data_IF_862002316817
#
_entry.id   IF_862002316817
#
_cell.length_a   1.000
_cell.length_b   1.000
_cell.length_c   1.000
_cell.angle_alpha   90.00
_cell.angle_beta   90.00
_cell.angle_gamma   90.00
#
_symmetry.space_group_name_H-M   'P 1'
#
loop_
_entity.id
_entity.type
_entity.pdbx_description
1 polymer ?
#
# COMPACT_ATOMS: atom_id res chain seq x y z
N UNK A 1 27.37 15.97 -10.33
CA UNK A 1 27.60 17.08 -10.97
C UNK A 1 27.07 18.02 -12.35
N UNK A 2 27.45 16.95 -13.00
CA UNK A 2 26.92 17.81 -15.02
C UNK A 2 25.15 17.85 -15.06
N UNK A 3 24.75 16.69 -14.31
CA UNK A 3 23.21 16.59 -14.49
C UNK A 3 22.69 18.06 -13.51
N UNK A 4 22.48 18.27 -12.31
CA UNK A 4 22.42 19.08 -11.62
C UNK A 4 22.54 20.62 -12.55
N UNK A 5 24.06 20.51 -12.84
CA UNK A 5 24.45 22.06 -13.42
C UNK A 5 23.29 22.29 -15.01
N UNK A 6 23.28 20.87 -15.88
CA UNK A 6 22.11 20.95 -16.96
C UNK A 6 20.70 21.18 -16.64
N UNK A 7 20.23 20.80 -15.55
CA UNK A 7 18.64 21.23 -14.81
C UNK A 7 18.65 22.75 -14.50
N UNK A 8 19.89 23.37 -14.00
CA UNK A 8 19.82 24.60 -13.38
C UNK A 8 19.59 25.40 -14.80
N UNK A 9 20.60 25.14 -15.66
CA UNK A 9 20.48 25.92 -17.04
C UNK A 9 19.00 26.08 -17.64
N UNK A 10 18.35 24.69 -17.56
CA UNK A 10 16.85 24.49 -18.05
C UNK A 10 16.06 24.66 -17.34
N UNK A 11 16.30 25.43 -15.61
CA UNK A 11 15.02 26.43 -15.07
C UNK A 11 15.10 27.44 -14.93
N UNK A 12 16.55 28.16 -15.24
CA UNK A 12 16.74 29.29 -15.85
C UNK A 12 16.08 29.67 -17.23
N UNK A 13 16.35 28.85 -18.39
CA UNK A 13 15.66 29.40 -19.72
C UNK A 13 14.27 29.01 -19.35
N UNK A 14 13.66 28.12 -18.33
CA UNK A 14 11.93 28.39 -18.32
C UNK A 14 11.51 29.64 -17.32
N UNK A 15 11.98 30.08 -16.70
CA UNK A 15 12.20 31.31 -15.81
C UNK A 15 12.04 32.33 -17.09
N UNK A 16 13.26 32.43 -17.97
CA UNK A 16 13.52 33.75 -19.07
C UNK A 16 12.47 33.43 -19.71
N UNK A 17 11.80 32.48 -19.92
CA UNK A 17 10.63 32.48 -21.22
C UNK A 17 9.32 32.59 -20.35
N UNK A 18 9.08 32.89 -18.90
CA UNK A 18 8.17 33.26 -18.20
C UNK A 18 6.90 31.78 -18.32
N UNK A 19 7.91 30.76 -18.13
CA UNK A 19 7.23 29.38 -18.21
C UNK A 19 7.16 29.00 -16.46
N UNK A 20 7.72 29.62 -15.78
CA UNK A 20 8.13 29.22 -14.35
C UNK A 20 7.90 30.62 -13.69
N UNK A 21 7.51 30.68 -12.84
CA UNK A 21 7.60 32.07 -11.60
C UNK A 21 8.83 32.04 -11.01
N UNK A 22 9.04 33.61 -10.78
CA UNK A 22 10.51 33.42 -10.23
C UNK A 22 10.50 32.64 -8.57
N UNK A 23 9.54 32.81 -7.98
CA UNK A 23 9.37 32.00 -6.85
C UNK A 23 9.36 30.40 -6.84
N UNK A 24 9.21 30.21 -7.96
CA UNK A 24 9.14 28.79 -8.23
C UNK A 24 10.72 28.20 -8.77
N UNK A 25 10.93 29.13 -9.37
CA UNK A 25 12.82 29.40 -9.42
C UNK A 25 13.79 29.03 -8.51
N UNK A 26 13.21 30.08 -7.47
CA UNK A 26 13.71 30.48 -6.24
C UNK A 26 14.12 29.00 -5.26
N UNK A 27 12.54 28.20 -5.22
CA UNK A 27 12.32 27.10 -5.15
C UNK A 27 13.30 25.94 -5.44
N UNK A 28 13.57 25.78 -6.81
CA UNK A 28 14.18 24.56 -7.82
C UNK A 28 15.54 24.83 -7.76
N UNK A 29 16.24 25.99 -7.20
CA UNK A 29 17.33 26.76 -6.96
C UNK A 29 18.15 26.52 -5.74
N UNK A 30 17.37 26.22 -5.05
CA UNK A 30 17.92 26.44 -3.42
C UNK A 30 18.47 25.44 -2.86
N UNK A 31 18.93 25.74 -2.08
CA UNK A 31 19.93 24.50 -1.32
C UNK A 31 19.51 24.09 -0.01
N UNK A 32 18.37 24.64 1.08
CA UNK A 32 18.54 25.01 1.97
C UNK A 32 17.39 23.80 2.74
N UNK A 33 17.38 22.94 3.33
CA UNK A 33 16.35 22.07 3.51
C UNK A 33 14.99 22.45 4.08
N UNK A 34 14.50 21.42 3.30
CA UNK A 34 13.11 21.84 4.01
C UNK A 34 12.89 21.76 5.53
N UNK A 35 12.06 22.67 5.80
CA UNK A 35 11.67 23.17 7.37
C UNK A 35 10.49 21.83 7.70
N UNK A 36 10.30 22.03 8.82
CA UNK A 36 9.35 20.71 8.97
C UNK A 36 8.22 21.18 9.12
N UNK A 37 7.95 22.38 9.13
CA UNK A 37 6.25 22.97 8.89
C UNK A 37 6.14 22.66 6.92
N UNK A 38 7.16 23.27 6.52
CA UNK A 38 7.02 22.90 4.79
C UNK A 38 7.38 21.22 4.47
N UNK A 39 8.25 20.40 5.19
CA UNK A 39 7.70 18.97 5.25
C UNK A 39 6.06 18.63 5.97
N UNK A 40 5.34 18.88 6.56
CA UNK A 40 4.43 18.48 7.23
C UNK A 40 3.28 19.06 6.08
N UNK A 41 3.63 20.39 5.57
CA UNK A 41 2.67 20.59 4.64
C UNK A 41 2.50 20.20 3.37
N UNK A 42 3.67 19.23 2.96
CA UNK A 42 4.10 18.40 1.52
C UNK A 42 3.46 17.56 2.10
N UNK A 43 3.09 16.33 3.24
CA UNK A 43 2.73 15.46 3.49
C UNK A 43 1.52 15.19 3.39
N UNK A 44 0.87 16.05 4.08
CA UNK A 44 -0.51 17.08 4.06
C UNK A 44 -1.24 16.67 3.00
N UNK A 45 -0.30 17.48 2.04
CA UNK A 45 -0.94 17.55 0.39
C UNK A 45 -0.76 16.29 -0.18
N UNK A 46 -0.06 15.37 0.06
CA UNK A 46 0.16 14.19 -0.74
C UNK A 46 -1.14 13.21 -0.24
N UNK A 47 -1.26 13.23 0.88
CA UNK A 47 -2.17 12.13 1.52
C UNK A 47 -3.69 12.84 0.81
N UNK A 48 -3.92 14.41 1.09
CA UNK A 48 -4.88 14.74 0.18
C UNK A 48 -5.27 14.23 -1.30
N UNK A 49 -4.32 14.25 -2.09
CA UNK A 49 -4.55 14.04 -3.48
C UNK A 49 -4.01 12.27 -3.40
N UNK A 50 -3.65 11.38 -2.87
CA UNK A 50 -3.56 10.01 -2.64
C UNK A 50 -5.02 10.16 -2.53
N UNK A 51 -5.85 10.12 -1.68
CA UNK A 51 -6.91 9.65 -0.83
C UNK A 51 -8.30 10.19 -1.91
N UNK A 52 -7.65 11.67 -2.89
CA UNK A 52 -8.88 11.53 -3.76
C UNK A 52 -8.43 10.63 -4.83
N UNK A 53 -7.26 10.56 -5.50
CA UNK A 53 -7.18 9.18 -5.86
C UNK A 53 -7.47 8.03 -6.21
N UNK A 54 -7.44 7.58 -5.13
CA UNK A 54 -8.33 6.55 -4.89
C UNK A 54 -9.42 5.96 -5.04
N UNK A 55 -9.90 7.34 -4.06
CA UNK A 55 -11.72 7.59 -4.17
C UNK A 55 -12.10 7.88 -5.75
N UNK A 56 -11.17 8.46 -6.61
CA UNK A 56 -11.75 8.12 -7.97
C UNK A 56 -11.45 6.75 -8.58
N UNK A 57 -10.62 6.32 -8.50
CA UNK A 57 -10.33 4.81 -9.33
C UNK A 57 -11.15 3.84 -8.43
N UNK A 58 -11.99 4.13 -7.75
CA UNK A 58 -13.52 3.25 -6.99
C UNK A 58 -14.06 3.86 -7.42
N UNK A 59 -14.23 4.68 -7.87
CA UNK A 59 -15.92 5.26 -8.41
C UNK A 59 -15.55 4.50 -10.00
N UNK A 60 -14.58 4.72 -10.30
CA UNK A 60 -14.57 4.38 -12.00
C UNK A 60 -14.59 2.94 -11.91
N UNK A 61 -14.13 2.28 -11.17
CA UNK A 61 -14.43 0.08 -10.94
C UNK A 61 -15.93 0.40 -10.78
N UNK A 62 -16.46 0.49 -9.60
CA UNK A 62 -17.84 0.84 -9.10
C UNK A 62 -18.70 1.04 -10.44
N UNK A 63 -18.62 1.50 -11.58
CA UNK A 63 -18.92 2.42 -12.97
C UNK A 63 -18.56 0.81 -13.47
N UNK A 64 -17.15 0.10 -13.67
CA UNK A 64 -16.82 -0.74 -14.95
C UNK A 64 -17.28 -2.33 -14.09
N UNK A 65 -17.76 -2.37 -12.91
CA UNK A 65 -17.75 -3.58 -12.42
C UNK A 65 -18.91 -3.35 -11.33
N UNK A 66 -19.81 -2.82 -11.95
CA UNK A 66 -21.36 -3.25 -10.52
C UNK A 66 -21.40 -3.98 -9.54
N UNK A 67 -21.58 -5.12 -9.87
CA UNK A 67 -21.38 -6.09 -9.07
C UNK A 67 -20.40 -6.81 -8.77
N UNK A 68 -19.56 -5.94 -8.57
CA UNK A 68 -18.07 -5.96 -7.88
C UNK A 68 -17.88 -5.24 -6.14
N UNK A 69 -17.79 -5.82 -5.12
CA UNK A 69 -17.37 -5.58 -4.04
C UNK A 69 -16.16 -4.36 -3.98
N UNK A 70 -16.18 -2.97 -3.81
CA UNK A 70 -15.20 -2.26 -3.62
C UNK A 70 -14.58 -2.42 -2.09
N UNK A 71 -13.58 -2.73 -1.88
CA UNK A 71 -12.88 -2.80 -0.09
C UNK A 71 -11.83 -2.04 0.09
N UNK A 72 -11.41 -1.07 0.41
CA UNK A 72 -10.43 -0.33 1.05
C UNK A 72 -9.32 -0.90 1.67
N UNK A 73 -8.12 -0.94 1.76
CA UNK A 73 -7.29 -2.17 2.45
C UNK A 73 -6.44 -0.71 3.43
N UNK A 74 -5.97 -0.87 4.42
CA UNK A 74 -4.33 0.06 4.68
C UNK A 74 -3.64 -0.80 4.58
N UNK A 75 -2.39 0.09 3.92
CA UNK A 75 -1.13 -1.03 3.86
C UNK A 75 -0.67 -1.03 4.36
N UNK A 76 -0.51 -0.56 6.14
CA UNK A 76 0.00 -1.19 7.36
C UNK A 76 -0.54 -2.13 7.55
N UNK A 77 -1.80 -2.85 7.53
CA UNK A 77 -2.30 -4.21 7.81
C UNK A 77 -2.06 -4.78 7.00
N UNK A 78 -1.51 -4.33 5.91
CA UNK A 78 -0.82 -5.23 4.63
C UNK A 78 0.84 -5.68 5.26
N UNK A 79 1.24 -4.77 5.40
CA UNK A 79 2.82 -4.96 6.31
C UNK A 79 2.33 -5.81 7.81
N UNK A 80 1.69 -5.25 7.88
CA UNK A 80 1.75 -6.37 9.07
C UNK A 80 1.50 -7.53 9.56
N UNK A 81 0.39 -8.24 8.41
CA UNK A 81 -0.15 -9.41 8.23
C UNK A 81 1.51 -9.95 7.15
N UNK A 82 2.24 -9.23 6.50
CA UNK A 82 3.33 -9.87 5.85
C UNK A 82 4.26 -10.37 7.15
N UNK A 83 4.55 -8.94 8.00
CA UNK A 83 5.39 -9.85 9.12
C UNK A 83 5.34 -10.85 10.11
N UNK A 84 3.73 -10.52 10.16
CA UNK A 84 3.01 -12.00 10.91
C UNK A 84 3.10 -13.56 10.35
N UNK A 85 3.30 -13.66 9.06
CA UNK A 85 2.82 -14.37 8.73
C UNK A 85 4.63 -15.12 7.93
N UNK A 86 5.82 -14.17 7.83
CA UNK A 86 6.84 -14.45 7.55
C UNK A 86 6.81 -14.58 5.51
N UNK A 87 6.05 -13.47 5.44
CA UNK A 87 5.72 -13.72 3.54
C UNK A 87 6.89 -12.23 3.64
N UNK A 88 8.48 -12.94 2.69
CA UNK A 88 9.29 -11.96 2.44
C UNK A 88 9.01 -10.69 1.60
N UNK A 89 9.96 -9.72 1.54
CA UNK A 89 9.77 -8.51 0.76
C UNK A 89 10.78 -8.10 0.19
N UNK A 90 11.23 -7.98 -0.99
CA UNK A 90 12.48 -7.58 -1.36
C UNK A 90 12.34 -6.53 -2.72
N UNK A 91 12.67 -5.23 -2.03
CA UNK A 91 12.57 -3.77 -2.87
C UNK A 91 13.94 -4.08 -4.16
N UNK A 92 14.65 -4.67 -3.86
CA UNK A 92 16.57 -4.52 -3.91
C UNK A 92 16.26 -5.30 -5.85
N UNK A 93 15.74 -6.38 -5.65
CA UNK A 93 15.78 -7.38 -6.49
C UNK A 93 14.52 -6.91 -7.17
N UNK A 94 13.47 -6.63 -7.71
CA UNK A 94 12.98 -6.44 -8.64
C UNK A 94 11.49 -5.71 -8.30
N UNK A 95 10.41 -5.35 -9.24
CA UNK A 95 9.38 -4.60 -8.99
C UNK A 95 8.43 -5.73 -8.40
N UNK A 96 8.25 -7.23 -8.89
CA UNK A 96 7.40 -7.72 -8.33
C UNK A 96 6.67 -7.76 -7.07
N UNK A 97 7.58 -7.24 -6.07
CA UNK A 97 6.65 -7.18 -4.52
C UNK A 97 5.66 -6.65 -4.68
N UNK A 98 5.35 -5.39 -5.77
CA UNK A 98 4.03 -4.89 -6.16
C UNK A 98 3.09 -5.75 -6.39
N UNK A 99 3.12 -6.89 -7.24
CA UNK A 99 2.15 -8.05 -7.51
C UNK A 99 1.69 -8.54 -6.27
N UNK A 100 2.80 -9.14 -5.30
CA UNK A 100 3.12 -9.44 -3.86
C UNK A 100 1.84 -9.03 -3.22
N UNK A 101 1.78 -7.48 -2.79
CA UNK A 101 1.49 -6.58 -2.10
C UNK A 101 -0.20 -5.98 -2.69
N UNK A 102 -0.16 -6.52 -3.83
CA UNK A 102 -2.01 -6.06 -4.70
C UNK A 102 -2.82 -7.41 -4.32
N UNK A 103 -2.33 -8.34 -4.41
CA UNK A 103 -3.02 -9.84 -3.99
C UNK A 103 -2.86 -10.15 -2.77
N UNK A 104 -2.20 -8.94 -1.81
CA UNK A 104 -2.23 -9.40 -0.50
C UNK A 104 -3.10 -8.58 0.16
N UNK A 105 -3.36 -7.00 -0.98
CA UNK A 105 -3.83 -6.22 -0.50
C UNK A 105 -6.09 -6.96 -0.55
N UNK A 106 -6.03 -7.96 -1.62
CA UNK A 106 -7.42 -8.23 -2.02
C UNK A 106 -7.67 -9.21 -0.67
N UNK A 107 -6.29 -10.03 -0.85
CA UNK A 107 -7.03 -11.24 0.94
C UNK A 107 -6.84 -10.47 2.16
N UNK A 108 -6.31 -9.46 2.59
CA UNK A 108 -6.35 -8.28 3.92
C UNK A 108 -7.73 -7.80 3.72
N UNK A 109 -7.98 -7.36 2.56
CA UNK A 109 -9.04 -6.37 2.44
C UNK A 109 -10.53 -7.28 2.27
N UNK A 110 -10.33 -8.25 2.15
CA UNK A 110 -11.57 -9.15 2.46
C UNK A 110 -11.97 -9.96 3.41
N UNK A 111 -11.17 -9.86 4.31
CA UNK A 111 -10.97 -10.42 5.62
C UNK A 111 -11.54 -9.59 6.76
N UNK A 112 -10.96 -7.87 6.60
CA UNK A 112 -11.30 -6.95 7.08
C UNK A 112 -12.35 -6.37 6.72
N UNK A 113 -13.28 -7.24 5.47
CA UNK A 113 -14.30 -6.06 5.06
C UNK A 113 -15.57 -7.18 5.83
N UNK A 114 -15.20 -9.16 5.43
CA UNK A 114 -16.42 -9.99 6.19
C UNK A 114 -16.48 -9.99 7.57
N UNK A 115 -15.13 -9.48 8.30
CA UNK A 115 -15.30 -9.12 10.36
C UNK A 115 -15.73 -7.84 10.34
N UNK A 116 -15.54 -6.61 9.58
CA UNK A 116 -16.17 -5.92 10.30
C UNK A 116 -17.42 -5.08 9.83
N UNK A 117 -17.93 -5.34 8.73
CA UNK A 117 -19.25 -4.80 7.68
C UNK A 117 -18.53 -3.93 7.23
N UNK A 118 -19.82 -3.52 6.48
CA UNK A 118 -19.24 -2.07 5.73
C UNK A 118 -19.20 -0.77 6.44
N UNK A 119 -18.53 -0.31 7.45
CA UNK A 119 -18.29 0.56 7.95
C UNK A 119 -17.68 0.63 8.98
N UNK A 120 -15.66 -0.56 8.74
CA UNK A 120 -14.92 -0.33 9.67
C UNK A 120 -14.63 0.97 10.72
N UNK A 121 -14.58 1.85 10.41
CA UNK A 121 -14.74 3.41 11.28
C UNK A 121 -15.18 3.29 12.14
N UNK A 122 -16.68 3.20 12.01
CA UNK A 122 -18.06 2.80 13.14
C UNK A 122 -17.01 1.64 14.53
N UNK A 123 -16.89 0.94 13.94
CA UNK A 123 -16.64 -0.36 14.65
C UNK A 123 -15.29 0.00 15.29
N UNK A 124 -14.18 0.72 14.93
CA UNK A 124 -12.69 1.45 15.65
C UNK A 124 -13.12 2.64 16.21
N UNK A 125 -14.50 3.36 15.91
CA UNK A 125 -14.94 4.96 16.86
C UNK A 125 -16.03 3.86 18.23
N UNK A 126 -16.84 2.74 18.07
CA UNK A 126 -17.32 2.37 18.91
C UNK A 126 -16.53 1.67 19.93
N UNK A 127 -15.40 1.23 19.86
CA UNK A 127 -14.52 -0.04 20.18
C UNK A 127 -14.03 1.64 21.69
N UNK A 128 -13.25 2.68 20.77
CA UNK A 128 -12.36 3.37 21.36
C UNK A 128 -13.80 4.49 22.09
N UNK A 129 -14.74 4.74 22.01
CA UNK A 129 -15.90 5.38 22.64
C UNK A 129 -16.15 4.08 24.45
N UNK A 130 -15.97 2.84 23.93
CA UNK A 130 -16.55 1.93 25.21
C UNK A 130 -15.23 1.66 26.21
N UNK A 131 -14.26 2.25 25.51
CA UNK A 131 -12.77 1.47 26.38
C UNK A 131 -11.99 2.08 25.86
N UNK A 132 -11.58 3.79 26.64
CA UNK A 132 -10.33 4.29 26.17
C UNK A 132 -9.37 4.24 26.38
N UNK A 133 -9.07 2.91 27.45
CA UNK A 133 -7.68 2.14 27.61
C UNK A 133 -7.52 0.92 27.39
N UNK A 134 -7.89 0.71 26.82
CA UNK A 134 -8.01 -1.13 26.24
C UNK A 134 -7.85 -1.03 24.49
N UNK A 135 -6.94 0.36 23.64
CA UNK A 135 -7.11 0.21 22.15
C UNK A 135 -6.15 -0.25 21.64
N UNK A 136 -5.81 -1.07 22.18
CA UNK A 136 -4.80 -2.10 21.28
C UNK A 136 -5.55 -3.10 20.60
N UNK A 137 -6.64 -2.91 19.99
CA UNK A 137 -7.49 -3.68 19.24
C UNK A 137 -6.16 -4.31 18.14
N UNK A 138 -5.28 -5.59 18.36
CA UNK A 138 -4.34 -6.35 17.67
C UNK A 138 -5.24 -6.98 16.29
N UNK A 139 -5.25 -6.30 14.96
CA UNK A 139 -5.41 -6.46 14.12
C UNK A 139 -5.44 -7.71 13.33
N UNK A 140 -3.74 -8.00 14.06
CA UNK A 140 -3.23 -9.14 13.43
C UNK A 140 -3.90 -10.29 13.64
N UNK A 141 -4.15 -10.67 14.98
CA UNK A 141 -5.03 -11.68 16.16
C UNK A 141 -6.17 -11.70 15.11
N UNK A 142 -6.56 -11.09 14.55
CA UNK A 142 -7.61 -11.58 13.49
C UNK A 142 -7.57 -12.75 12.50
N UNK A 143 -6.42 -12.89 12.24
CA UNK A 143 -5.86 -14.06 11.06
C UNK A 143 -5.64 -15.64 12.43
N UNK A 144 -5.82 -15.61 13.32
CA UNK A 144 -5.45 -16.35 14.43
C UNK A 144 -6.73 -17.21 14.69
N UNK A 145 -7.99 -16.86 13.93
CA UNK A 145 -9.49 -17.44 13.68
C UNK A 145 -9.98 -17.15 12.86
N UNK A 146 -11.25 -18.49 12.46
CA UNK A 146 -11.83 -18.51 11.14
C UNK A 146 -12.41 -16.93 10.84
N UNK A 147 -12.78 -16.37 10.07
CA UNK A 147 -13.43 -15.29 9.83
C UNK A 147 -14.71 -15.35 8.29
N UNK A 148 -15.66 -15.70 9.15
CA UNK A 148 -17.11 -16.22 8.19
C UNK A 148 -18.26 -14.98 8.93
N UNK A 149 -19.08 -14.69 7.95
CA UNK A 149 -20.60 -13.86 7.96
C UNK A 149 -21.20 -14.50 7.16
N UNK A 150 -22.68 -14.88 7.14
CA UNK A 150 -23.67 -15.06 6.54
C UNK A 150 -23.34 -15.96 5.49
N UNK A 151 -22.24 -16.72 5.66
CA UNK A 151 -21.99 -18.01 4.45
C UNK A 151 -20.86 -17.55 3.81
N UNK A 152 -20.16 -16.15 3.72
CA UNK A 152 -19.21 -15.75 3.59
C UNK A 152 -17.94 -15.88 3.93
N UNK A 153 -17.30 -16.81 3.28
CA UNK A 153 -15.60 -17.35 4.27
C UNK A 153 -14.50 -16.57 3.90
N UNK A 154 -13.89 -16.09 4.32
CA UNK A 154 -12.72 -14.61 3.95
C UNK A 154 -11.70 -15.20 4.84
N UNK A 155 -11.49 -16.28 5.76
CA UNK A 155 -10.38 -16.78 5.77
C UNK A 155 -10.63 -18.05 7.36
N UNK A 156 -9.66 -19.17 6.78
CA UNK A 156 -9.92 -19.81 7.75
C UNK A 156 -8.55 -20.42 8.07
N UNK A 157 -7.97 -20.26 9.62
CA UNK A 157 -7.16 -20.29 10.32
C UNK A 157 -6.25 -21.79 10.40
N UNK A 158 -5.31 -21.50 10.44
CA UNK A 158 -4.57 -22.85 10.27
C UNK A 158 -4.84 -23.99 11.98
N UNK A 159 -5.02 -24.95 11.73
CA UNK A 159 -5.08 -25.50 12.89
C UNK A 159 -4.12 -26.27 13.53
N UNK A 160 -4.05 -26.36 14.89
CA UNK A 160 -2.96 -27.04 15.60
C UNK A 160 -2.52 -28.32 15.06
N UNK A 161 -3.64 -28.95 14.36
CA UNK A 161 -3.70 -30.09 14.21
C UNK A 161 -3.29 -30.44 12.67
N UNK A 162 -2.57 -29.34 12.12
CA UNK A 162 -2.04 -29.37 10.89
C UNK A 162 -2.66 -29.25 9.58
N UNK A 163 -3.68 -28.88 9.53
CA UNK A 163 -4.82 -28.42 8.29
C UNK A 163 -4.67 -27.40 8.02
N UNK A 164 -4.15 -27.69 6.62
CA UNK A 164 -3.59 -26.00 6.27
C UNK A 164 -5.30 -25.16 5.63
N UNK A 165 -4.68 -24.22 6.86
CA UNK A 165 -5.88 -23.06 6.40
C UNK A 165 -5.33 -22.04 5.19
N UNK A 166 -6.57 -21.03 4.91
CA UNK A 166 -5.92 -19.93 3.64
C UNK A 166 -4.65 -19.41 3.91
N UNK A 167 -4.02 -19.09 4.73
CA UNK A 167 -2.12 -19.12 4.87
C UNK A 167 -1.61 -20.06 3.66
N UNK A 168 -1.74 -21.21 3.72
CA UNK A 168 -1.13 -22.01 2.61
C UNK A 168 -1.74 -21.78 1.55
N UNK A 169 -2.65 -21.59 1.00
CA UNK A 169 -3.22 -21.32 -0.20
C UNK A 169 -2.45 -20.19 -0.52
N UNK A 170 -2.45 -18.81 0.20
CA UNK A 170 -1.67 -17.35 0.32
C UNK A 170 -0.54 -17.81 0.02
N UNK A 171 0.73 -18.38 0.72
CA UNK A 171 2.07 -18.94 0.30
C UNK A 171 2.11 -19.79 -1.22
N UNK A 172 1.39 -20.81 -1.35
CA UNK A 172 1.61 -21.06 -3.00
C UNK A 172 1.07 -19.97 -4.13
N UNK A 173 -0.13 -19.53 -3.86
CA UNK A 173 -0.06 -18.27 -4.97
C UNK A 173 0.98 -17.35 -4.86
N UNK A 174 1.58 -16.68 -4.14
CA UNK A 174 3.20 -16.19 -3.91
C UNK A 174 3.91 -16.83 -4.17
N UNK A 175 4.46 -17.94 -4.03
CA UNK A 175 5.45 -19.04 -4.60
C UNK A 175 5.67 -19.01 -5.81
N UNK A 176 4.27 -19.27 -6.94
CA UNK A 176 4.45 -19.14 -8.32
C UNK A 176 5.02 -18.39 -8.91
N UNK A 177 5.44 -17.20 -8.45
CA UNK A 177 5.58 -15.92 -9.36
C UNK A 177 7.52 -15.55 -8.65
N UNK A 178 7.83 -16.96 -7.62
CA UNK A 178 9.04 -16.54 -7.70
C UNK A 178 9.59 -17.15 -8.53
N UNK A 179 9.72 -17.90 -9.80
CA UNK A 179 10.50 -18.00 -11.18
C UNK A 179 10.71 -16.96 -11.48
N UNK A 180 9.86 -15.65 -11.78
CA UNK A 180 9.85 -14.41 -12.42
C UNK A 180 10.54 -13.42 -12.27
N UNK A 181 10.41 -14.02 -10.79
CA UNK A 181 11.59 -12.68 -9.82
C UNK A 181 12.72 -12.97 -10.27
N UNK A 182 13.14 -14.12 -10.47
CA UNK A 182 14.65 -14.85 -10.64
C UNK A 182 14.68 -14.15 -11.99
N UNK A 183 14.26 -14.59 -12.96
CA UNK A 183 14.55 -14.02 -14.38
C UNK A 183 15.21 -11.89 -14.86
N UNK A 184 14.95 -11.61 -13.56
CA UNK A 184 15.26 -9.76 -13.74
C UNK A 184 16.28 -9.41 -12.99
N UNK A 185 16.23 -10.72 -12.43
CA UNK A 185 18.02 -10.49 -11.49
C UNK A 185 19.00 -10.85 -12.07
N UNK A 186 18.97 -10.95 -13.63
CA UNK A 186 19.97 -10.74 -14.96
C UNK A 186 20.06 -9.33 -15.59
N UNK A 187 19.74 -8.54 -15.34
CA UNK A 187 20.17 -7.34 -16.04
C UNK A 187 22.17 -6.98 -15.76
N UNK A 188 23.18 -8.12 -16.64
CA UNK A 188 23.86 -8.24 -16.59
C UNK A 188 24.41 -7.53 -17.89
N UNK A 189 25.14 -6.42 -17.68
CA UNK A 189 26.10 -5.38 -19.19
C UNK A 189 27.09 -6.22 -19.50
N UNK A 190 26.74 -6.92 -20.66
CA UNK A 190 27.62 -7.74 -21.54
C UNK A 190 27.83 -9.12 -21.36
N UNK A 191 27.18 -9.36 -22.51
CA UNK A 191 26.96 -10.31 -23.25
C UNK A 191 27.44 -12.10 -22.56
N UNK A 192 26.43 -12.44 -21.66
CA UNK A 192 26.14 -14.05 -21.96
C UNK A 192 26.57 -14.35 -23.36
#
# INVERSE_FOLDING_TARGET
DEILASQKNMWSELRRSGFITEEKYNRLIGRNPFTDEQKAGFIARQLVETSQGTKGVANILQQLLPESKIVYAKASNVSEFRNTRDIPKSRLINEFHHAHDAYLNIVVGNVYYVKFTQNPLNFIKNDYDRDKTKNNYNLSKMFDWDVERNGEVAWIAQKKDGEAGTIATVKKVLGRNTPLMTRYSFEGKGGL
#
